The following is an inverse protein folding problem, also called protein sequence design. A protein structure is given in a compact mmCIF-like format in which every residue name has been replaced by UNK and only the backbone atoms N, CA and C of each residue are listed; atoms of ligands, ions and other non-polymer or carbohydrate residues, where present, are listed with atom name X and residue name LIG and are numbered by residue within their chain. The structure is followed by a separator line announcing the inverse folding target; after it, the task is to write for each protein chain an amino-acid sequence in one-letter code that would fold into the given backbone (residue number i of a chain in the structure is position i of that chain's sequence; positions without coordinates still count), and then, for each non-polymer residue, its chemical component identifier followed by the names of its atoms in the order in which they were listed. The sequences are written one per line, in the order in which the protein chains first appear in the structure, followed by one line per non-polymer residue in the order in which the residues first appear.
data_IF_275452506606
#
_entry.id   IF_275452506606
#
_cell.length_a   1.000
_cell.length_b   1.000
_cell.length_c   1.000
_cell.angle_alpha   90.00
_cell.angle_beta   90.00
_cell.angle_gamma   90.00
#
_symmetry.space_group_name_H-M   'P 1'
#
loop_
_entity.id
_entity.type
_entity.pdbx_description
1 polymer ?
#
# COMPACT_ATOMS: atom_id res chain seq x y z
N UNK A 1 -5.48 7.01 19.41
CA UNK A 1 -4.59 6.35 19.67
C UNK A 1 -4.87 5.09 20.01
N UNK A 2 -3.90 4.02 20.17
CA UNK A 2 -3.91 2.80 20.98
C UNK A 2 -3.81 2.90 22.71
N UNK A 3 -3.88 1.75 23.34
CA UNK A 3 -3.08 2.06 25.13
C UNK A 3 -1.55 2.54 24.91
N UNK A 4 -1.25 2.78 26.37
CA UNK A 4 -0.03 3.54 26.06
C UNK A 4 1.64 2.40 25.94
N UNK A 5 0.37 1.26 26.05
CA UNK A 5 1.58 0.17 26.74
C UNK A 5 1.84 -0.88 25.10
N UNK A 6 1.26 -0.81 24.23
CA UNK A 6 1.37 -1.03 23.13
C UNK A 6 2.43 -0.42 22.14
N UNK A 7 2.60 1.05 22.70
CA UNK A 7 4.15 1.68 21.68
C UNK A 7 5.03 1.40 22.82
N UNK A 8 4.54 1.62 23.99
CA UNK A 8 6.26 1.22 25.31
C UNK A 8 6.56 0.01 24.76
N UNK A 9 6.01 -1.41 24.73
CA UNK A 9 6.82 -2.58 24.26
C UNK A 9 6.86 -2.42 22.86
N UNK A 10 6.71 -1.54 22.12
CA UNK A 10 6.91 -2.20 20.72
C UNK A 10 8.65 -1.47 20.55
N UNK A 11 8.83 -0.24 21.43
CA UNK A 11 10.18 0.88 21.46
C UNK A 11 10.78 -0.62 22.13
N UNK A 12 10.17 -0.97 23.50
CA UNK A 12 11.65 -1.94 24.53
C UNK A 12 11.75 -3.20 23.57
N UNK A 13 10.99 -3.67 22.56
CA UNK A 13 11.26 -4.83 21.53
C UNK A 13 12.31 -4.34 20.68
N UNK A 14 12.58 -2.90 20.22
CA UNK A 14 13.30 -1.99 19.40
C UNK A 14 14.48 -1.83 19.74
N UNK A 15 14.40 -1.70 20.95
CA UNK A 15 15.92 -1.50 21.67
C UNK A 15 16.40 -2.44 22.32
N UNK A 16 16.15 -3.43 22.57
CA UNK A 16 16.77 -5.20 22.59
C UNK A 16 17.26 -5.63 21.74
N UNK A 17 16.44 -5.38 20.16
CA UNK A 17 16.52 -5.38 18.97
C UNK A 17 18.10 -5.03 18.45
N UNK A 18 17.93 -3.80 18.91
CA UNK A 18 19.54 -3.12 18.13
C UNK A 18 20.59 -3.29 19.34
N UNK A 19 19.96 -3.26 20.24
CA UNK A 19 21.21 -3.99 21.77
C UNK A 19 21.86 -2.61 21.98
N UNK A 20 22.46 -1.17 21.20
CA UNK A 20 23.34 -0.22 21.50
C UNK A 20 22.68 0.80 20.66
N UNK A 21 22.78 2.10 20.78
CA UNK A 21 23.06 3.42 20.46
C UNK A 21 21.55 4.14 20.49
N UNK A 22 21.78 5.38 19.98
CA UNK A 22 20.27 6.34 19.58
C UNK A 22 19.83 6.02 18.72
N UNK A 23 18.09 5.63 18.24
CA UNK A 23 17.16 5.51 17.01
C UNK A 23 16.63 7.25 17.03
N UNK A 24 16.94 7.45 15.84
CA UNK A 24 15.92 9.24 15.43
C UNK A 24 14.80 8.58 14.44
N UNK A 25 13.70 9.41 15.16
CA UNK A 25 12.66 8.73 14.03
C UNK A 25 11.86 10.30 14.41
N UNK A 26 12.24 10.84 13.28
CA UNK A 26 11.80 12.08 13.07
C UNK A 26 10.02 11.94 12.47
N UNK A 27 9.13 12.85 13.07
CA UNK A 27 7.71 13.00 12.70
C UNK A 27 7.83 14.23 11.14
N UNK A 28 6.60 14.05 10.48
CA UNK A 28 5.83 14.78 9.39
C UNK A 28 6.03 16.10 9.82
N UNK A 29 6.67 17.14 9.25
CA UNK A 29 5.84 18.63 9.42
C UNK A 29 4.96 18.88 8.34
N UNK A 30 4.33 19.77 8.27
CA UNK A 30 2.55 19.90 7.39
C UNK A 30 3.32 20.19 5.88
N UNK A 31 2.68 20.08 4.97
CA UNK A 31 3.36 20.41 3.30
C UNK A 31 2.00 21.36 2.80
N UNK A 32 2.60 22.37 2.61
CA UNK A 32 2.08 23.64 1.70
C UNK A 32 1.62 22.89 0.07
N UNK A 33 0.26 23.85 -0.24
CA UNK A 33 0.14 23.28 -1.48
C UNK A 33 0.21 23.87 -1.93
N UNK A 34 0.38 25.84 -2.18
CA UNK A 34 0.78 26.83 -3.17
C UNK A 34 1.23 27.87 -2.19
N UNK A 35 1.26 27.99 -0.53
CA UNK A 35 1.76 29.04 0.04
C UNK A 35 1.62 28.64 1.65
N UNK A 36 2.51 28.95 2.27
CA UNK A 36 2.66 28.43 3.29
C UNK A 36 1.76 27.90 5.06
N UNK A 37 0.62 28.71 4.54
CA UNK A 37 -0.71 28.49 5.58
C UNK A 37 -1.85 27.38 5.23
N UNK A 38 -1.64 27.39 3.78
CA UNK A 38 -2.59 26.24 3.32
C UNK A 38 -1.71 25.17 2.67
N UNK A 39 -2.08 24.29 3.69
CA UNK A 39 -1.50 22.99 3.83
C UNK A 39 -2.14 22.05 3.12
N UNK A 40 -2.13 21.11 2.42
CA UNK A 40 -2.65 19.48 2.58
C UNK A 40 -3.24 18.98 3.63
N UNK A 41 -3.89 18.01 3.79
CA UNK A 41 -4.11 17.40 4.89
C UNK A 41 -3.16 16.73 6.15
N UNK A 42 -2.74 16.69 6.95
CA UNK A 42 -2.21 16.41 7.63
C UNK A 42 -1.73 14.53 7.30
N UNK A 43 -0.64 14.15 7.63
CA UNK A 43 -0.17 12.99 7.82
C UNK A 43 0.68 12.42 8.38
N UNK A 44 1.14 11.77 9.46
CA UNK A 44 1.98 11.46 10.12
C UNK A 44 2.97 10.63 9.68
N UNK A 45 4.47 10.80 9.69
CA UNK A 45 4.97 8.80 9.57
C UNK A 45 4.87 7.57 9.94
N UNK A 46 4.69 6.64 9.08
CA UNK A 46 4.32 5.82 9.86
C UNK A 46 4.87 4.92 11.08
N UNK A 47 6.51 5.07 10.76
CA UNK A 47 7.54 4.53 11.61
C UNK A 47 7.24 5.53 13.00
N UNK A 48 6.95 6.63 12.99
CA UNK A 48 6.53 8.04 14.22
C UNK A 48 5.15 7.02 14.68
N UNK A 49 4.10 6.64 13.72
CA UNK A 49 2.84 6.21 14.12
C UNK A 49 2.82 4.94 15.20
N UNK A 50 3.57 4.53 14.47
CA UNK A 50 3.98 3.04 14.71
C UNK A 50 4.44 2.79 16.25
N UNK A 51 5.38 3.86 16.37
CA UNK A 51 6.38 3.50 18.20
C UNK A 51 6.13 4.74 18.75
N UNK A 52 5.38 5.32 18.43
CA UNK A 52 4.89 6.84 19.27
C UNK A 52 3.87 7.11 19.26
N UNK A 53 2.68 6.88 18.24
CA UNK A 53 1.15 6.49 18.14
C UNK A 53 0.80 8.24 17.98
N UNK A 54 1.28 9.42 18.06
CA UNK A 54 0.76 10.81 17.93
C UNK A 54 1.38 11.54 16.58
N UNK A 55 -0.28 11.74 16.38
CA UNK A 55 -0.64 11.90 15.01
C UNK A 55 -0.92 13.74 14.83
N UNK A 56 0.50 14.50 15.09
CA UNK A 56 0.35 15.64 14.68
C UNK A 56 1.63 16.36 14.58
N UNK A 57 2.15 17.42 13.48
CA UNK A 57 3.45 17.83 13.08
C UNK A 57 3.89 18.26 14.16
N UNK A 58 5.82 18.75 14.05
CA UNK A 58 6.49 19.20 14.75
C UNK A 58 7.29 18.50 15.99
N UNK A 59 6.78 16.88 15.83
CA UNK A 59 7.40 15.85 16.62
C UNK A 59 8.59 15.36 16.42
N UNK A 60 9.56 14.78 16.88
CA UNK A 60 11.02 14.36 16.80
C UNK A 60 10.81 13.20 18.28
N UNK A 61 10.49 11.82 17.70
CA UNK A 61 10.78 10.85 18.32
C UNK A 61 12.47 10.36 19.22
N UNK A 62 12.93 10.02 19.93
CA UNK A 62 14.18 9.36 20.07
C UNK A 62 14.01 8.54 21.14
N UNK A 63 14.83 7.32 21.10
CA UNK A 63 14.88 5.78 21.57
C UNK A 63 16.30 5.62 21.44
N UNK A 64 16.78 5.40 23.20
CA UNK A 64 17.93 5.37 23.39
C UNK A 64 18.24 4.19 24.00
N UNK A 65 18.95 2.89 23.07
CA UNK A 65 18.67 1.58 23.57
C UNK A 65 20.15 1.50 24.29
N UNK A 66 21.15 2.88 24.68
CA UNK A 66 22.04 2.82 25.57
C UNK A 66 21.79 3.07 27.45
N UNK A 67 20.52 3.71 27.04
CA UNK A 67 20.35 3.91 28.55
C UNK A 67 18.94 3.43 28.66
N UNK A 68 18.24 3.05 27.77
CA UNK A 68 16.91 2.43 27.90
C UNK A 68 15.31 3.71 27.81
N UNK A 69 15.84 5.01 27.67
CA UNK A 69 15.10 5.81 28.03
C UNK A 69 14.73 6.47 26.61
N UNK A 70 13.25 7.02 26.59
CA UNK A 70 12.37 7.51 25.38
C UNK A 70 12.58 8.69 25.73
N UNK A 71 12.45 9.48 24.64
CA UNK A 71 11.98 11.25 24.60
C UNK A 71 11.37 11.46 23.34
N UNK A 72 10.53 12.24 23.29
CA UNK A 72 10.02 13.28 22.98
C UNK A 72 10.29 14.65 22.86
N UNK A 73 10.36 15.13 21.37
CA UNK A 73 11.43 16.64 21.46
C UNK A 73 9.58 17.15 20.64
N UNK A 74 9.38 18.70 20.97
CA UNK A 74 8.53 19.47 20.48
C UNK A 74 8.19 20.44 21.52
N UNK A 75 7.64 21.24 21.18
CA UNK A 75 7.32 22.55 21.44
C UNK A 75 5.43 22.69 21.67
N UNK A 76 4.94 23.51 23.01
CA UNK A 76 3.93 23.49 23.05
C UNK A 76 3.46 24.33 22.35
N UNK A 77 2.03 24.61 21.69
CA UNK A 77 1.52 25.49 21.18
C UNK A 77 1.85 26.87 22.02
N UNK A 78 1.88 27.89 20.99
CA UNK A 78 1.45 29.14 21.76
C UNK A 78 0.17 29.78 22.04
N UNK A 79 -0.07 31.18 22.79
CA UNK A 79 -1.01 31.91 22.63
C UNK A 79 -2.13 32.28 21.47
N UNK A 80 -0.77 32.60 20.37
CA UNK A 80 -1.50 32.86 19.27
C UNK A 80 -1.88 31.48 18.30
N UNK A 81 -1.39 30.21 18.39
CA UNK A 81 -1.68 28.80 17.93
C UNK A 81 -2.72 28.99 18.43
N UNK A 82 -3.86 28.91 19.88
CA UNK A 82 -4.66 28.57 20.34
C UNK A 82 -5.69 29.76 19.88
N UNK A 83 -5.65 30.81 19.83
CA UNK A 83 -6.51 31.94 18.83
C UNK A 83 -6.76 31.06 17.54
N UNK A 84 -5.82 30.96 16.78
CA UNK A 84 -6.09 30.59 15.63
C UNK A 84 -6.57 29.18 14.96
N UNK A 85 -6.60 27.89 15.86
CA UNK A 85 -6.54 26.45 16.01
C UNK A 85 -7.33 26.03 16.75
N UNK A 86 -7.69 26.64 17.95
CA UNK A 86 -8.02 26.08 19.44
C UNK A 86 -6.94 25.45 20.32
N UNK A 87 -7.44 24.75 21.33
CA UNK A 87 -6.34 24.28 22.18
C UNK A 87 -6.31 22.92 22.03
N UNK A 88 -4.69 22.33 22.36
CA UNK A 88 -4.06 20.98 22.01
C UNK A 88 -3.40 20.85 23.66
N UNK A 89 -3.61 19.68 23.97
CA UNK A 89 -2.71 18.93 25.13
C UNK A 89 -1.47 19.32 24.79
N UNK A 90 -0.62 19.45 26.38
CA UNK A 90 0.63 19.89 26.15
C UNK A 90 1.16 18.74 25.66
N UNK A 91 2.54 18.86 25.31
CA UNK A 91 3.93 17.60 24.59
C UNK A 91 4.02 16.86 25.86
N UNK A 92 3.90 17.27 27.29
CA UNK A 92 3.84 16.25 28.20
C UNK A 92 2.87 15.37 28.52
N UNK A 93 1.58 15.94 28.38
CA UNK A 93 0.46 14.91 27.97
C UNK A 93 0.35 14.13 27.23
N UNK A 94 0.89 14.39 25.99
CA UNK A 94 0.59 13.92 24.50
C UNK A 94 2.02 12.96 25.35
N UNK A 95 3.29 12.94 25.46
CA UNK A 95 3.95 11.99 25.49
C UNK A 95 3.96 10.86 26.80
N UNK A 96 3.11 11.37 27.90
CA UNK A 96 2.45 10.64 28.50
C UNK A 96 1.51 9.32 28.65
N UNK A 97 0.89 10.02 27.32
CA UNK A 97 -0.61 8.97 27.09
C UNK A 97 0.42 7.49 26.13
N UNK A 98 1.45 8.05 25.78
CA UNK A 98 2.08 7.27 24.80
C UNK A 98 3.01 6.49 25.73
N UNK A 99 3.34 6.40 26.84
CA UNK A 99 4.51 5.53 27.74
C UNK A 99 5.41 6.36 27.49
N UNK A 100 5.98 7.52 27.36
CA UNK A 100 7.06 8.39 27.58
C UNK A 100 6.83 9.46 28.56
N UNK A 101 7.81 9.54 29.19
CA UNK A 101 7.92 10.24 30.31
C UNK A 101 9.07 11.50 30.25
N UNK A 102 9.72 11.45 28.94
CA UNK A 102 10.76 12.35 29.09
C UNK A 102 10.34 13.55 27.59
N UNK A 103 10.39 14.73 28.08
CA UNK A 103 10.07 15.30 26.65
C UNK A 103 11.34 16.66 27.09
N UNK A 104 11.69 17.24 25.64
CA UNK A 104 12.64 18.18 25.55
C UNK A 104 11.49 19.65 24.59
N UNK A 105 12.15 20.46 24.86
CA UNK A 105 11.87 21.72 23.26
C UNK A 105 12.51 20.82 21.85
N UNK A 106 12.07 20.97 20.74
CA UNK A 106 12.40 20.51 19.31
C UNK A 106 13.83 20.99 19.54
N UNK A 107 14.10 21.67 19.26
CA UNK A 107 15.61 22.28 19.56
C UNK A 107 16.55 21.39 20.38
N UNK A 108 16.18 20.89 21.21
CA UNK A 108 16.87 20.06 22.35
C UNK A 108 17.71 19.05 21.69
N UNK A 109 17.21 18.30 20.47
CA UNK A 109 17.43 17.25 20.05
C UNK A 109 18.63 17.32 19.38
N UNK A 110 19.67 18.91 18.58
CA UNK A 110 20.92 18.75 18.16
C UNK A 110 21.74 18.32 19.24
N UNK A 111 21.65 19.33 20.16
CA UNK A 111 22.91 19.03 21.40
C UNK A 111 22.53 17.58 21.77
N UNK A 112 21.21 16.51 22.33
CA UNK A 112 21.45 15.64 22.06
C UNK A 112 22.28 14.86 21.05
N UNK A 113 22.20 15.07 19.85
CA UNK A 113 22.60 14.37 18.54
C UNK A 113 24.47 15.12 18.81
N UNK A 114 24.43 16.08 19.27
CA UNK A 114 25.70 16.51 19.24
C UNK A 114 26.76 15.80 20.37
N UNK A 115 25.95 15.47 21.68
CA UNK A 115 26.67 14.92 22.90
C UNK A 115 26.53 13.23 22.35
N UNK A 116 25.67 12.54 21.21
CA UNK A 116 25.74 11.00 20.81
C UNK A 116 27.08 11.07 20.35
N UNK A 117 27.40 11.58 18.84
CA UNK A 117 28.81 11.84 18.26
C UNK A 117 29.73 12.25 19.41
N UNK A 118 29.66 13.33 20.24
CA UNK A 118 30.81 13.37 20.99
C UNK A 118 31.12 11.93 21.75
N UNK A 119 30.38 11.09 22.20
CA UNK A 119 30.46 10.11 23.05
C UNK A 119 30.65 8.62 21.87
N UNK A 120 30.68 9.04 20.40
CA UNK A 120 31.23 7.98 19.71
C UNK A 120 29.64 6.86 19.67
N UNK A 121 28.27 6.89 20.15
CA UNK A 121 27.67 6.42 20.46
C UNK A 121 26.63 6.38 18.56
N UNK A 122 26.66 5.09 18.38
CA UNK A 122 25.96 5.03 17.02
C UNK A 122 24.67 5.41 16.82
N UNK A 123 24.41 6.19 15.99
CA UNK A 123 23.40 6.47 15.82
C UNK A 123 23.00 6.28 14.76
N UNK A 124 21.35 5.63 14.31
CA UNK A 124 20.61 4.83 13.64
C UNK A 124 19.05 6.07 13.06
N UNK A 125 18.81 5.94 11.91
CA UNK A 125 17.37 6.22 11.23
C UNK A 125 17.24 5.43 10.38
N UNK A 126 16.20 5.59 9.72
CA UNK A 126 15.09 4.76 8.70
C UNK A 126 15.78 6.12 7.60
N UNK A 127 16.24 5.22 6.10
CA UNK A 127 16.28 6.06 4.54
C UNK A 127 14.59 7.34 4.60
N UNK A 128 14.85 8.37 4.82
CA UNK A 128 13.59 9.25 4.73
C UNK A 128 13.14 9.63 3.30
N UNK A 129 11.81 9.83 2.80
CA UNK A 129 11.07 9.84 2.00
C UNK A 129 10.56 11.09 1.34
N UNK A 130 10.34 12.16 2.30
CA UNK A 130 10.43 13.64 2.25
C UNK A 130 11.81 14.41 2.39
N UNK A 131 11.73 15.61 1.79
CA UNK A 131 12.53 16.15 1.70
C UNK A 131 13.16 16.94 2.66
N UNK A 132 11.81 17.60 3.70
CA UNK A 132 12.16 18.85 4.79
C UNK A 132 12.67 17.22 6.31
N UNK A 133 12.10 15.69 5.89
CA UNK A 133 12.88 14.92 6.93
C UNK A 133 14.92 15.12 6.22
N UNK A 134 15.19 14.99 5.21
CA UNK A 134 16.07 15.67 4.47
C UNK A 134 17.24 16.06 4.99
N UNK A 135 16.33 17.21 5.11
CA UNK A 135 17.21 18.49 4.83
C UNK A 135 17.59 18.17 6.96
N UNK A 136 16.48 17.99 7.55
CA UNK A 136 16.90 17.95 8.84
C UNK A 136 17.66 17.24 9.48
N UNK A 137 17.50 15.87 9.08
CA UNK A 137 18.94 14.87 8.92
C UNK A 137 20.28 15.34 8.86
N UNK A 138 20.03 16.08 7.85
CA UNK A 138 21.60 16.77 7.28
C UNK A 138 21.90 17.30 8.31
N UNK A 139 21.19 18.64 9.09
CA UNK A 139 21.49 19.52 10.21
C UNK A 139 22.06 18.71 10.86
N UNK A 140 21.07 18.06 11.93
CA UNK A 140 21.50 16.92 12.74
C UNK A 140 22.78 16.26 12.68
N UNK A 141 23.09 15.12 11.20
CA UNK A 141 24.53 14.49 11.29
C UNK A 141 25.14 14.92 10.70
N UNK A 142 25.13 16.16 9.94
CA UNK A 142 26.35 16.84 8.92
C UNK A 142 26.10 15.99 7.95
N UNK A 143 25.82 15.16 7.28
CA UNK A 143 26.07 14.08 5.89
C UNK A 143 25.39 15.24 5.26
N UNK A 144 25.53 15.50 4.02
CA UNK A 144 25.05 16.01 2.57
C UNK A 144 23.60 15.31 2.69
N UNK A 145 22.58 16.68 1.83
CA UNK A 145 21.42 15.76 1.83
C UNK A 145 20.80 14.56 0.65
N UNK A 146 21.89 14.27 0.01
CA UNK A 146 22.15 13.39 -1.42
C UNK A 146 22.64 12.09 -0.78
N UNK A 147 23.32 12.25 0.07
CA UNK A 147 23.54 11.03 0.90
C UNK A 147 22.71 10.48 2.22
N UNK A 148 22.13 11.46 2.58
CA UNK A 148 21.43 10.77 3.83
C UNK A 148 20.26 9.44 3.37
N UNK A 149 19.76 8.86 2.33
CA UNK A 149 19.24 8.40 1.91
C UNK A 149 19.53 6.95 1.98
N UNK A 150 20.85 7.30 1.47
CA UNK A 150 22.23 6.28 1.56
C UNK A 150 22.66 5.44 2.51
N UNK A 151 23.03 6.58 4.07
CA UNK A 151 23.37 6.05 5.64
C UNK A 151 22.00 5.98 5.91
N UNK A 152 20.98 5.39 5.70
CA UNK A 152 20.08 4.59 6.50
C UNK A 152 20.50 3.74 7.30
N UNK A 153 19.85 3.42 8.57
CA UNK A 153 20.84 2.15 9.40
C UNK A 153 19.86 0.88 8.52
N UNK A 154 20.57 0.22 7.82
CA UNK A 154 19.78 -1.33 6.92
C UNK A 154 19.52 -2.39 8.69
N UNK A 155 19.90 -2.07 9.77
CA UNK A 155 19.82 -2.84 10.86
C UNK A 155 18.50 -2.62 11.50
N UNK A 156 18.22 -1.19 11.11
CA UNK A 156 17.15 -0.67 11.76
C UNK A 156 15.85 -0.82 10.82
N UNK A 157 15.88 -0.82 9.61
CA UNK A 157 15.23 -1.35 8.78
C UNK A 157 14.54 -2.86 8.85
N UNK A 158 15.63 -3.55 8.90
CA UNK A 158 15.43 -5.30 8.89
C UNK A 158 14.41 -5.41 10.51
N UNK A 159 15.05 -4.98 11.28
CA UNK A 159 13.95 -4.79 12.98
C UNK A 159 12.67 -4.07 12.47
N UNK A 160 12.17 -3.52 11.83
CA UNK A 160 11.17 -2.90 12.03
C UNK A 160 10.36 -3.58 11.13
N UNK A 161 10.80 -3.59 9.84
CA UNK A 161 10.17 -5.37 8.84
C UNK A 161 10.35 -5.94 9.78
N UNK A 162 10.48 -6.63 10.39
CA UNK A 162 10.38 -7.87 11.18
C UNK A 162 8.87 -7.78 12.27
N UNK A 163 9.32 -6.32 13.05
CA UNK A 163 7.98 -5.94 14.00
C UNK A 163 6.64 -5.44 12.96
N UNK A 164 6.50 -4.91 12.30
CA UNK A 164 5.71 -4.54 11.11
C UNK A 164 4.90 -5.59 10.19
N UNK A 165 5.70 -6.57 9.61
CA UNK A 165 5.12 -7.49 8.94
C UNK A 165 4.28 -8.12 9.70
N UNK A 166 4.20 -9.19 10.65
CA UNK A 166 3.53 -9.33 11.54
C UNK A 166 2.67 -8.86 12.30
N UNK A 167 1.41 -8.37 11.61
CA UNK A 167 0.23 -7.88 12.66
C UNK A 167 0.10 -8.36 13.97
N UNK A 168 0.01 -7.46 14.89
CA UNK A 168 -0.63 -7.95 16.33
C UNK A 168 -2.07 -7.99 16.06
N UNK A 169 -2.64 -8.10 17.27
CA UNK A 169 -4.43 -8.29 16.75
C UNK A 169 -5.10 -7.21 16.61
N UNK A 170 -4.41 -5.96 17.29
CA UNK A 170 -4.94 -4.66 17.48
C UNK A 170 -4.80 -3.93 16.27
N UNK A 171 -4.14 -4.16 15.65
CA UNK A 171 -3.67 -3.72 13.87
C UNK A 171 -4.39 -4.34 13.16
N UNK A 172 -4.45 -5.98 13.01
CA UNK A 172 -5.53 -6.14 12.30
C UNK A 172 -7.16 -5.80 12.53
N UNK A 173 -7.35 -5.35 13.49
CA UNK A 173 -8.85 -4.60 13.80
C UNK A 173 -8.83 -3.39 13.42
N UNK A 174 -7.83 -2.49 13.00
CA UNK A 174 -7.71 -1.73 12.48
C UNK A 174 -8.26 -1.47 10.86
N UNK A 175 -7.05 -2.42 10.44
CA UNK A 175 -7.21 -2.82 8.94
C UNK A 175 -8.69 -3.22 8.88
N UNK A 176 -9.14 -3.96 9.55
CA UNK A 176 -10.80 -4.60 9.55
C UNK A 176 -11.65 -3.26 9.69
N UNK A 177 -11.35 -2.17 10.16
CA UNK A 177 -12.23 -1.38 10.09
C UNK A 177 -12.17 -0.48 9.31
N UNK A 178 -10.92 -0.04 8.49
CA UNK A 178 -10.44 0.66 7.18
C UNK A 178 -11.07 -0.49 6.23
N UNK A 179 -11.03 -1.85 6.13
CA UNK A 179 -11.97 -2.40 4.69
C UNK A 179 -13.38 -2.42 4.94
N UNK A 180 -13.70 -2.02 5.81
CA UNK A 180 -15.71 -1.88 6.14
C UNK A 180 -15.99 -0.16 5.26
N UNK A 181 -15.11 0.43 5.61
CA UNK A 181 -15.37 2.08 4.80
C UNK A 181 -14.78 1.83 3.27
N UNK A 182 -13.81 0.75 2.99
CA UNK A 182 -13.81 0.14 1.68
C UNK A 182 -14.84 -0.25 0.95
N UNK A 183 -15.48 -1.22 1.71
CA UNK A 183 -16.77 -2.06 1.44
C UNK A 183 -17.76 -0.87 1.37
N UNK A 184 -18.12 0.11 1.85
CA UNK A 184 -19.07 1.04 1.76
C UNK A 184 -18.83 2.21 0.43
N UNK A 185 -17.52 2.31 -0.12
CA UNK A 185 -17.04 2.97 -1.39
C UNK A 185 -17.05 2.32 -2.30
N UNK A 186 -16.97 1.22 -2.23
CA UNK A 186 -16.86 -0.08 -3.82
C UNK A 186 -18.33 0.10 -3.91
N UNK A 187 -19.49 -0.45 -2.82
CA UNK A 187 -20.92 -0.65 -3.09
C UNK A 187 -21.48 0.48 -3.78
N UNK A 188 -20.85 1.66 -3.25
CA UNK A 188 -21.95 3.06 -3.66
C UNK A 188 -20.91 3.18 -5.02
N UNK A 189 -19.79 2.79 -5.53
CA UNK A 189 -19.18 2.67 -6.57
C UNK A 189 -20.36 2.37 -7.91
N UNK A 190 -20.60 0.87 -7.41
CA UNK A 190 -21.44 0.15 -8.21
C UNK A 190 -22.47 0.70 -8.58
N UNK A 191 -23.51 1.37 -7.80
CA UNK A 191 -24.84 2.10 -7.98
C UNK A 191 -24.50 3.22 -8.87
N UNK A 192 -23.29 3.57 -8.67
CA UNK A 192 -23.23 5.52 -9.17
C UNK A 192 -22.90 4.90 -10.88
N UNK A 193 -21.93 3.75 -11.27
CA UNK A 193 -21.39 3.14 -12.82
C UNK A 193 -22.86 3.31 -13.45
N UNK A 194 -23.61 4.21 -13.79
CA UNK A 194 -24.36 4.62 -14.99
C UNK A 194 -24.14 5.35 -16.17
N UNK A 195 -24.43 5.19 -17.20
CA UNK A 195 -24.29 5.92 -18.64
C UNK A 195 -24.07 7.09 -18.18
N UNK A 196 -23.27 8.03 -18.97
CA UNK A 196 -23.18 9.57 -18.71
C UNK A 196 -22.97 9.80 -17.48
N UNK A 197 -22.88 9.54 -16.56
CA UNK A 197 -22.20 9.90 -15.34
C UNK A 197 -20.34 10.23 -15.49
N UNK A 198 -19.91 11.03 -14.86
CA UNK A 198 -18.49 11.39 -14.82
C UNK A 198 -17.50 10.42 -13.73
N UNK A 199 -16.60 10.18 -14.43
CA UNK A 199 -14.99 9.06 -13.65
C UNK A 199 -15.42 10.22 -11.77
N UNK A 200 -15.13 11.30 -12.05
CA UNK A 200 -15.10 12.29 -11.33
C UNK A 200 -15.86 12.62 -10.05
N UNK A 201 -17.58 12.62 -10.75
CA UNK A 201 -18.69 12.61 -9.14
C UNK A 201 -18.31 10.84 -8.58
N UNK A 202 -18.13 10.29 -9.29
CA UNK A 202 -17.73 8.61 -8.36
C UNK A 202 -16.67 8.75 -7.73
N UNK A 203 -15.08 9.00 -8.03
CA UNK A 203 -14.48 8.84 -7.55
C UNK A 203 -14.73 10.13 -5.87
N UNK A 204 -15.18 11.50 -6.66
CA UNK A 204 -14.91 12.19 -5.36
C UNK A 204 -15.52 12.04 -4.22
N UNK A 205 -17.45 10.79 -4.98
CA UNK A 205 -18.32 10.61 -3.73
C UNK A 205 -17.92 9.61 -3.08
N UNK A 206 -16.81 8.69 -3.58
CA UNK A 206 -16.34 7.52 -2.61
C UNK A 206 -15.14 7.95 -2.08
N UNK A 207 -14.30 9.16 -1.97
CA UNK A 207 -13.53 9.66 -1.37
C UNK A 207 -14.25 10.18 -0.12
N UNK A 208 -15.18 10.99 -0.53
CA UNK A 208 -16.25 11.59 0.52
C UNK A 208 -16.62 11.07 1.73
N UNK A 209 -16.85 9.53 1.55
CA UNK A 209 -16.99 8.29 2.37
C UNK A 209 -15.91 8.00 2.97
N UNK A 210 -14.56 7.86 2.52
CA UNK A 210 -13.39 7.64 3.31
C UNK A 210 -13.34 8.44 4.06
N UNK A 211 -13.68 10.25 4.12
CA UNK A 211 -13.05 11.91 4.39
C UNK A 211 -13.97 11.88 6.25
N UNK A 212 -15.20 11.04 5.61
CA UNK A 212 -16.49 10.65 6.51
C UNK A 212 -15.88 9.97 7.69
N UNK A 213 -15.20 9.20 7.39
CA UNK A 213 -15.16 7.70 8.43
C UNK A 213 -13.64 8.26 9.22
N UNK A 214 -12.72 9.37 8.59
CA UNK A 214 -12.00 10.05 9.17
C UNK A 214 -10.59 9.99 8.86
N UNK A 215 -10.09 8.67 8.32
CA UNK A 215 -8.90 8.76 8.17
C UNK A 215 -8.94 8.58 6.87
N UNK A 216 -9.95 9.55 5.78
CA UNK A 216 -9.28 9.60 4.34
C UNK A 216 -8.89 8.21 3.55
N UNK A 217 -8.62 8.58 2.09
CA UNK A 217 -8.11 7.26 1.07
C UNK A 217 -6.80 6.75 1.55
N UNK A 218 -6.18 5.62 1.35
CA UNK A 218 -5.28 5.10 1.71
C UNK A 218 -4.26 5.33 0.49
N UNK A 219 -4.74 5.86 -0.22
CA UNK A 219 -3.78 6.17 -1.40
C UNK A 219 -4.92 7.24 -2.57
N UNK A 220 -4.53 7.46 -3.40
CA UNK A 220 -5.29 8.18 -4.83
C UNK A 220 -6.13 7.39 -5.50
N UNK A 221 -7.12 7.43 -5.44
CA UNK A 221 -8.33 6.90 -6.34
C UNK A 221 -7.81 6.47 -7.30
N UNK A 222 -7.67 5.09 -8.05
CA UNK A 222 -7.60 4.98 -9.18
C UNK A 222 -8.99 4.77 -9.43
N UNK A 223 -9.64 5.27 -10.50
CA UNK A 223 -10.93 4.99 -11.27
C UNK A 223 -11.49 5.09 -12.78
N UNK A 224 -11.31 4.23 -13.84
CA UNK A 224 -11.71 4.78 -14.99
C UNK A 224 -12.20 3.52 -15.29
N UNK A 225 -12.72 3.72 -16.92
CA UNK A 225 -13.20 3.40 -18.40
C UNK A 225 -12.19 2.65 -18.83
N UNK A 226 -10.86 3.02 -18.94
CA UNK A 226 -9.85 2.85 -19.53
C UNK A 226 -8.44 2.18 -18.89
N UNK A 227 -9.72 1.08 -18.34
CA UNK A 227 -8.75 -0.13 -17.19
C UNK A 227 -7.69 -0.79 -17.89
N UNK A 228 -7.02 -0.65 -18.87
CA UNK A 228 -5.64 -0.57 -19.70
C UNK A 228 -4.89 0.40 -19.10
N UNK A 229 -4.77 1.49 -18.63
CA UNK A 229 -4.19 2.30 -17.93
C UNK A 229 -4.39 2.41 -16.26
N UNK A 230 -3.07 1.67 -15.52
CA UNK A 230 -3.80 0.71 -14.16
C UNK A 230 -3.07 1.65 -13.33
N UNK A 231 -2.49 3.18 -13.33
CA UNK A 231 -2.67 3.84 -11.88
C UNK A 231 -3.26 5.15 -12.85
N UNK A 232 -4.45 4.95 -13.50
CA UNK A 232 -4.82 6.14 -14.03
C UNK A 232 -5.90 6.73 -12.68
N UNK A 233 -4.93 8.24 -12.99
CA UNK A 233 -5.82 9.24 -11.92
C UNK A 233 -6.71 10.67 -12.44
N UNK A 234 -6.48 10.93 -13.91
CA UNK A 234 -7.89 11.50 -14.77
C UNK A 234 -8.84 11.26 -14.61
N UNK A 235 -9.75 11.41 -14.11
CA UNK A 235 -11.47 11.27 -13.85
C UNK A 235 -12.27 11.96 -14.85
N UNK A 236 -11.58 12.59 -15.67
CA UNK A 236 -12.22 13.54 -16.92
C UNK A 236 -13.21 12.69 -17.86
N UNK A 237 -13.02 11.54 -18.20
CA UNK A 237 -14.32 10.75 -18.88
C UNK A 237 -15.68 10.67 -18.20
N UNK A 238 -16.52 10.94 -18.91
CA UNK A 238 -17.78 10.69 -19.43
C UNK A 238 -18.20 8.74 -19.38
N UNK A 239 -19.03 8.01 -18.35
CA UNK A 239 -19.27 6.79 -18.48
C UNK A 239 -19.79 6.65 -19.91
N UNK A 240 -19.48 5.31 -20.36
CA UNK A 240 -20.31 4.90 -21.87
C UNK A 240 -20.79 3.42 -21.66
N UNK A 241 -22.06 3.66 -22.14
CA UNK A 241 -23.04 2.10 -21.72
C UNK A 241 -21.86 1.30 -23.09
N UNK A 242 -22.02 0.32 -22.24
CA UNK A 242 -20.91 -1.78 -22.09
C UNK A 242 -19.38 -0.82 -22.59
N UNK A 243 -19.19 -0.18 -21.99
CA UNK A 243 -18.00 -0.23 -21.30
C UNK A 243 -17.56 -1.03 -19.36
N UNK A 244 -16.48 -0.98 -19.14
CA UNK A 244 -16.14 -1.59 -17.60
C UNK A 244 -15.70 -0.48 -17.03
N UNK A 245 -15.79 0.24 -15.54
CA UNK A 245 -15.17 0.56 -14.93
C UNK A 245 -14.05 0.00 -13.85
N UNK A 246 -12.67 0.12 -14.03
CA UNK A 246 -12.07 0.14 -12.73
C UNK A 246 -12.18 1.08 -11.54
N UNK A 247 -12.44 0.64 -10.68
CA UNK A 247 -12.30 1.24 -9.43
C UNK A 247 -11.35 0.53 -8.32
N UNK A 248 -10.45 1.10 -7.98
CA UNK A 248 -8.80 1.00 -7.15
C UNK A 248 -8.90 1.90 -5.99
N UNK A 249 -9.30 1.73 -4.49
CA UNK A 249 -9.91 2.46 -3.77
C UNK A 249 -9.86 1.56 -2.38
N UNK A 250 -9.04 2.44 -1.59
CA UNK A 250 -9.34 1.90 0.46
C UNK A 250 -9.08 2.83 0.96
N UNK A 251 -9.29 3.14 1.80
CA UNK A 251 -9.51 3.67 3.26
C UNK A 251 -8.16 3.96 4.29
N UNK A 252 -8.09 4.76 4.99
CA UNK A 252 -7.45 4.64 5.78
C UNK A 252 -8.48 4.60 7.64
N UNK A 253 -8.21 3.85 8.27
CA UNK A 253 -8.36 3.80 10.06
C UNK A 253 -8.71 5.23 10.55
N UNK A 254 -9.33 5.51 11.29
CA UNK A 254 -8.45 6.46 12.43
C UNK A 254 -7.05 6.59 13.04
N UNK A 255 -6.57 5.83 12.89
CA UNK A 255 -4.90 5.37 13.17
C UNK A 255 -4.53 4.93 11.75
N UNK A 256 -4.83 5.54 10.79
CA UNK A 256 -3.93 5.17 9.50
C UNK A 256 -3.57 3.85 9.12
N UNK A 257 -4.37 2.65 9.59
CA UNK A 257 -4.29 1.84 9.24
C UNK A 257 -5.51 1.43 7.95
N UNK A 258 -4.29 0.93 6.51
CA UNK A 258 -5.11 0.92 5.39
C UNK A 258 -5.40 0.04 5.09
N UNK A 259 -6.91 0.04 3.78
CA UNK A 259 -7.47 -0.95 2.86
C UNK A 259 -6.90 -1.16 1.59
N UNK A 260 -7.07 -1.81 0.77
CA UNK A 260 -6.94 -1.30 -0.23
C UNK A 260 -7.79 -2.34 -1.23
N UNK A 261 -8.71 -2.35 -2.07
CA UNK A 261 -9.56 -3.30 -2.71
C UNK A 261 -9.45 -2.65 -4.39
N UNK A 262 -9.87 -3.48 -5.46
CA UNK A 262 -10.11 -3.46 -6.47
C UNK A 262 -11.37 -3.91 -7.19
N UNK A 263 -12.10 -3.59 -7.73
CA UNK A 263 -13.26 -4.47 -8.44
C UNK A 263 -13.59 -3.63 -10.13
N UNK A 264 -14.07 -4.60 -10.84
CA UNK A 264 -14.46 -4.14 -12.48
C UNK A 264 -15.60 -4.14 -12.42
N UNK A 265 -16.68 -3.23 -12.79
CA UNK A 265 -18.11 -2.77 -12.87
C UNK A 265 -18.44 -2.42 -13.83
N UNK A 266 -20.15 -3.57 -14.76
CA UNK A 266 -19.96 -3.00 -16.03
C UNK A 266 -20.53 -1.26 -16.47
N UNK A 267 -20.82 -0.67 -16.59
CA UNK A 267 -21.57 0.63 -16.84
C UNK A 267 -22.73 0.11 -17.85
N UNK A 268 -24.07 0.41 -16.99
CA UNK A 268 -25.17 0.11 -17.84
C UNK A 268 -25.55 -1.05 -17.28
N UNK A 269 -25.21 -2.07 -15.92
CA UNK A 269 -25.93 -2.87 -15.48
C UNK A 269 -25.22 -4.08 -15.97
N UNK A 270 -24.73 -4.22 -16.80
CA UNK A 270 -24.52 -5.74 -17.83
C UNK A 270 -23.38 -6.15 -17.89
N UNK A 271 -22.35 -7.60 -18.13
CA UNK A 271 -21.26 -7.39 -19.28
C UNK A 271 -21.74 -8.23 -19.86
N UNK A 272 -20.80 -7.67 -21.09
CA UNK A 272 -21.33 -8.57 -22.25
C UNK A 272 -20.25 -10.13 -22.01
N UNK A 273 -20.74 -10.83 -23.16
CA UNK A 273 -19.78 -12.65 -23.17
C UNK A 273 -18.73 -12.22 -22.76
N UNK A 274 -17.74 -11.37 -23.70
CA UNK A 274 -16.15 -11.18 -23.68
C UNK A 274 -15.75 -10.37 -22.56
N UNK A 275 -16.91 -9.53 -22.14
CA UNK A 275 -16.36 -9.23 -20.79
C UNK A 275 -16.00 -10.36 -19.68
N UNK A 276 -17.53 -11.31 -19.72
CA UNK A 276 -17.12 -12.36 -18.50
C UNK A 276 -16.14 -13.55 -18.91
N UNK A 277 -16.22 -13.61 -20.25
CA UNK A 277 -14.58 -14.34 -20.63
C UNK A 277 -14.17 -14.13 -19.82
N UNK A 278 -13.07 -12.79 -19.91
CA UNK A 278 -12.01 -12.62 -19.42
C UNK A 278 -12.20 -12.07 -17.86
N UNK A 279 -13.43 -11.91 -17.59
CA UNK A 279 -13.90 -11.76 -15.54
C UNK A 279 -13.63 -12.72 -15.18
N UNK A 280 -14.15 -14.19 -15.42
CA UNK A 280 -14.16 -15.15 -14.91
C UNK A 280 -12.71 -15.79 -15.03
N UNK A 281 -11.69 -15.70 -15.52
CA UNK A 281 -10.26 -15.59 -15.59
C UNK A 281 -9.51 -15.05 -14.51
N UNK A 282 -9.96 -13.86 -14.43
CA UNK A 282 -9.33 -12.97 -13.19
C UNK A 282 -10.08 -13.30 -11.87
N UNK A 283 -11.34 -13.70 -11.70
CA UNK A 283 -11.71 -13.82 -10.74
C UNK A 283 -11.49 -15.72 -10.38
N UNK A 284 -11.14 -16.25 -11.01
CA UNK A 284 -10.62 -17.74 -10.63
C UNK A 284 -9.23 -18.19 -10.08
N UNK A 285 -8.39 -16.43 -10.59
CA UNK A 285 -6.97 -16.17 -10.70
C UNK A 285 -7.23 -15.62 -8.97
N UNK A 286 -7.87 -14.90 -8.73
CA UNK A 286 -7.88 -14.44 -7.60
C UNK A 286 -8.73 -15.20 -6.07
N UNK A 287 -9.35 -16.16 -6.62
CA UNK A 287 -9.73 -17.28 -5.95
C UNK A 287 -8.79 -18.54 -5.82
N UNK A 288 -7.95 -18.50 -6.72
CA UNK A 288 -6.78 -19.18 -6.54
C UNK A 288 -6.09 -18.84 -5.75
N UNK A 289 -5.43 -17.65 -5.85
CA UNK A 289 -4.22 -17.11 -4.89
C UNK A 289 -4.95 -16.72 -3.66
N UNK A 290 -5.96 -16.71 -3.15
CA UNK A 290 -6.55 -16.85 -1.86
C UNK A 290 -6.19 -18.14 -1.20
N UNK A 291 -6.95 -19.34 -1.83
CA UNK A 291 -6.80 -20.58 -1.57
C UNK A 291 -5.64 -21.21 -1.54
N UNK A 292 -4.41 -20.45 -2.17
CA UNK A 292 -3.00 -20.89 -2.02
C UNK A 292 -2.50 -20.33 -0.66
N UNK A 293 -2.97 -19.42 -0.54
CA UNK A 293 -2.10 -18.17 0.65
C UNK A 293 -2.07 -19.28 2.02
N UNK A 294 -1.14 -19.55 2.27
CA UNK A 294 -0.79 -20.34 4.21
C UNK A 294 0.54 -20.01 4.04
N UNK A 295 1.02 -19.86 5.45
CA UNK A 295 2.02 -20.33 6.24
C UNK A 295 2.87 -21.16 5.77
N UNK A 296 4.91 -20.83 5.15
CA UNK A 296 5.10 -21.57 4.72
C UNK A 296 5.24 -21.75 2.94
N UNK A 297 4.35 -21.16 2.39
CA UNK A 297 4.41 -20.83 1.17
C UNK A 297 4.81 -19.85 0.82
N UNK A 298 5.86 -19.55 -0.38
CA UNK A 298 6.54 -18.33 -1.04
C UNK A 298 5.38 -17.49 -1.81
N UNK A 299 5.30 -15.74 -1.81
CA UNK A 299 4.55 -16.04 -2.57
C UNK A 299 4.65 -15.26 -3.77
N UNK A 300 5.84 -15.20 -3.99
CA UNK A 300 6.28 -15.71 -5.49
C UNK A 300 5.77 -16.96 -6.57
N UNK A 301 6.00 -18.08 -5.17
CA UNK A 301 5.42 -19.16 -6.47
C UNK A 301 4.04 -19.04 -6.73
N UNK A 302 2.92 -18.88 -5.27
CA UNK A 302 1.77 -18.13 -5.82
C UNK A 302 1.55 -17.20 -7.35
N UNK A 303 2.04 -16.19 -7.00
CA UNK A 303 2.11 -15.29 -8.29
C UNK A 303 2.38 -15.93 -9.54
N UNK A 304 3.32 -16.78 -9.65
CA UNK A 304 3.27 -17.68 -11.00
C UNK A 304 2.45 -18.72 -11.03
N UNK A 305 1.84 -19.44 -10.34
CA UNK A 305 0.41 -20.19 -10.50
C UNK A 305 -0.52 -19.71 -10.39
N UNK A 306 -0.50 -18.11 -10.40
CA UNK A 306 -2.23 -17.32 -10.71
C UNK A 306 -1.16 -16.84 -12.04
N UNK A 307 -0.30 -16.60 -12.71
CA UNK A 307 -0.06 -16.20 -13.60
C UNK A 307 -0.17 -17.69 -15.10
N UNK A 308 -0.09 -18.84 -14.46
CA UNK A 308 -0.88 -20.38 -14.90
C UNK A 308 -2.08 -20.53 -15.37
N UNK A 309 -2.77 -19.70 -14.22
CA UNK A 309 -4.03 -20.08 -14.29
C UNK A 309 -4.89 -18.48 -15.36
N UNK A 310 -4.29 -17.25 -15.49
CA UNK A 310 -4.66 -16.47 -16.38
C UNK A 310 -4.17 -16.94 -17.70
N UNK A 311 -2.57 -17.69 -18.10
CA UNK A 311 -2.53 -17.70 -19.32
C UNK A 311 -2.98 -19.37 -19.81
N UNK A 312 -3.56 -19.93 -19.24
CA UNK A 312 -4.54 -21.30 -19.41
C UNK A 312 -5.70 -20.45 -19.69
N UNK A 313 -6.34 -19.48 -18.96
CA UNK A 313 -7.68 -19.00 -19.42
C UNK A 313 -7.37 -18.42 -20.91
N UNK A 314 -6.35 -17.51 -20.66
CA UNK A 314 -6.45 -16.87 -22.39
C UNK A 314 -6.28 -17.73 -23.20
N UNK A 315 -5.48 -18.95 -23.18
CA UNK A 315 -5.35 -19.89 -24.48
C UNK A 315 -6.45 -20.69 -24.89
N UNK A 316 -7.69 -20.71 -23.57
CA UNK A 316 -9.03 -21.75 -23.89
C UNK A 316 -9.47 -20.62 -24.47
N UNK A 317 -9.46 -19.27 -24.66
CA UNK A 317 -9.92 -17.91 -25.12
C UNK A 317 -9.29 -18.26 -26.70
N UNK A 318 -7.83 -19.20 -27.08
CA UNK A 318 -7.12 -18.61 -28.31
C UNK A 318 -6.70 -17.17 -28.24
N UNK A 319 -6.06 -16.60 -27.39
CA UNK A 319 -5.28 -15.29 -26.79
C UNK A 319 -4.10 -15.89 -26.70
N UNK A 320 -3.72 -17.00 -26.25
CA UNK A 320 -2.35 -17.72 -25.80
C UNK A 320 -2.27 -19.00 -26.25
N UNK A 321 -1.33 -19.57 -26.84
CA UNK A 321 -1.00 -20.87 -27.50
C UNK A 321 -0.12 -21.43 -27.00
N UNK A 322 0.69 -22.86 -27.45
CA UNK A 322 1.81 -23.41 -26.36
C UNK A 322 1.40 -24.37 -25.47
N UNK A 323 2.65 -24.44 -24.63
CA UNK A 323 2.42 -24.87 -23.17
C UNK A 323 2.37 -23.67 -22.38
N UNK A 324 1.45 -24.24 -21.06
CA UNK A 324 1.14 -23.22 -20.33
C UNK A 324 2.42 -22.57 -19.16
N UNK A 325 3.31 -23.26 -18.69
CA UNK A 325 4.15 -23.57 -18.17
C UNK A 325 5.24 -23.15 -18.63
N UNK A 326 6.46 -23.31 -19.82
CA UNK A 326 6.72 -22.77 -20.90
C UNK A 326 6.64 -21.78 -21.19
N UNK A 327 5.18 -21.05 -21.39
CA UNK A 327 4.58 -19.84 -21.53
C UNK A 327 5.20 -18.63 -20.22
N UNK A 328 4.93 -19.17 -19.26
CA UNK A 328 5.09 -18.88 -17.99
C UNK A 328 6.41 -18.57 -17.67
N UNK A 329 7.25 -19.80 -17.76
CA UNK A 329 8.82 -19.31 -17.74
C UNK A 329 9.26 -18.15 -18.65
N UNK A 330 8.30 -18.35 -20.01
CA UNK A 330 9.31 -17.08 -20.72
C UNK A 330 8.52 -15.31 -20.56
N UNK A 331 7.97 -15.75 -19.60
CA UNK A 331 7.22 -14.06 -19.47
C UNK A 331 5.90 -13.88 -20.26
N UNK A 332 5.32 -14.99 -21.05
CA UNK A 332 4.61 -14.86 -21.92
C UNK A 332 3.18 -14.13 -21.55
N UNK A 333 2.98 -14.57 -20.12
CA UNK A 333 1.97 -13.71 -19.99
C UNK A 333 1.76 -12.54 -19.10
N UNK A 334 2.90 -12.34 -18.94
CA UNK A 334 3.45 -10.41 -18.69
C UNK A 334 2.20 -9.30 -19.74
N UNK A 335 2.58 -9.61 -21.00
CA UNK A 335 1.73 -8.88 -22.26
C UNK A 335 -0.06 -8.65 -21.11
N UNK A 336 -0.35 -9.13 -20.97
CA UNK A 336 -1.58 -9.09 -20.27
C UNK A 336 -1.74 -9.40 -18.75
N UNK A 337 -0.70 -9.80 -17.81
CA UNK A 337 -0.47 -9.18 -16.42
C UNK A 337 0.73 -8.77 -15.81
N UNK A 338 0.84 -7.35 -16.08
CA UNK A 338 2.23 -6.88 -16.30
C UNK A 338 2.94 -6.67 -14.77
N UNK A 339 1.88 -7.22 -13.81
CA UNK A 339 2.35 -6.68 -12.29
C UNK A 339 2.77 -7.57 -11.29
N UNK A 340 2.69 -7.22 -10.11
CA UNK A 340 2.64 -8.22 -8.91
C UNK A 340 1.29 -8.71 -8.68
N UNK A 341 1.55 -10.08 -8.30
CA UNK A 341 0.14 -10.15 -7.22
C UNK A 341 -0.66 -9.81 -6.04
N UNK A 342 0.30 -8.65 -5.71
CA UNK A 342 0.25 -7.96 -4.52
C UNK A 342 1.08 -7.56 -3.55
N UNK A 343 1.67 -7.35 -2.47
CA UNK A 343 2.22 -6.20 -1.63
C UNK A 343 1.44 -6.38 -0.16
N UNK A 344 2.59 -5.99 1.12
CA UNK A 344 2.64 -5.89 2.06
C UNK A 344 1.51 -4.74 2.76
N UNK A 345 0.68 -4.78 3.47
CA UNK A 345 -0.43 -3.51 3.97
C UNK A 345 -0.31 -3.67 5.20
N UNK A 346 -0.47 -2.22 5.81
CA UNK A 346 -0.48 -2.17 7.10
C UNK A 346 -1.13 -0.54 7.20
N UNK A 347 -0.19 0.00 8.18
CA UNK A 347 0.06 1.49 8.15
C UNK A 347 0.17 2.19 6.93
N UNK A 348 0.75 1.71 6.13
CA UNK A 348 0.52 2.26 4.65
C UNK A 348 0.28 1.46 3.95
N UNK A 349 -0.37 1.44 2.67
CA UNK A 349 -0.89 0.79 1.51
C UNK A 349 -0.04 -0.41 1.16
N UNK A 350 1.01 0.11 0.69
CA UNK A 350 2.42 -0.47 0.69
C UNK A 350 3.20 -0.53 1.85
N UNK A 351 3.05 -1.24 2.83
CA UNK A 351 3.41 -1.04 4.13
C UNK A 351 4.46 -1.17 3.77
N UNK A 352 5.80 -0.30 4.86
CA UNK A 352 6.94 -0.53 4.78
C UNK A 352 7.98 -0.13 2.99
N UNK A 353 7.22 0.11 2.11
CA UNK A 353 8.00 0.61 0.76
C UNK A 353 8.92 1.29 0.60
N UNK A 354 8.74 2.41 1.45
CA UNK A 354 10.03 3.20 1.76
C UNK A 354 11.51 2.81 1.97
N UNK A 355 11.28 1.75 2.77
CA UNK A 355 12.49 0.91 3.75
C UNK A 355 13.08 0.63 2.61
N UNK A 356 12.57 -0.04 1.21
CA UNK A 356 13.48 -1.00 0.39
C UNK A 356 12.43 -2.12 0.04
N UNK A 357 11.90 -2.30 -0.97
CA UNK A 357 10.60 -3.41 -1.33
C UNK A 357 11.89 -4.92 -1.08
N UNK A 358 13.15 -4.68 -1.15
CA UNK A 358 14.50 -5.87 -1.32
C UNK A 358 14.29 -6.14 -0.07
N UNK A 359 13.84 -4.86 0.96
CA UNK A 359 13.83 -5.46 2.56
C UNK A 359 12.54 -6.21 3.04
N UNK A 360 11.32 -5.54 2.67
CA UNK A 360 9.96 -5.74 2.99
C UNK A 360 9.56 -7.05 2.39
N UNK A 361 9.83 -7.20 0.96
CA UNK A 361 9.08 -8.27 0.08
C UNK A 361 9.97 -9.61 0.16
N UNK A 362 11.31 -9.42 0.08
CA UNK A 362 12.42 -10.66 0.12
C UNK A 362 13.37 -10.33 0.89
N UNK A 363 13.89 -11.63 0.99
CA UNK A 363 15.11 -12.01 2.13
C UNK A 363 15.94 -12.65 1.69
N UNK A 364 17.03 -13.69 2.25
CA UNK A 364 18.23 -14.20 1.28
C UNK A 364 17.29 -15.33 1.06
N UNK A 365 16.65 -16.03 1.00
CA UNK A 365 15.88 -17.02 0.66
C UNK A 365 15.47 -16.92 -0.68
N UNK A 366 14.42 -15.81 -1.19
CA UNK A 366 13.90 -15.75 -2.40
C UNK A 366 14.42 -14.14 -2.38
N UNK A 367 14.96 -14.03 -4.03
CA UNK A 367 15.12 -12.80 -4.67
C UNK A 367 14.18 -12.08 -5.06
N UNK A 368 14.10 -11.11 -5.78
CA UNK A 368 13.74 -10.69 -7.16
C UNK A 368 14.02 -11.17 -8.67
N UNK A 369 12.85 -11.24 -9.27
CA UNK A 369 12.88 -11.93 -10.43
C UNK A 369 13.22 -10.93 -11.38
N UNK A 370 14.38 -10.48 -12.41
CA UNK A 370 13.96 -9.91 -13.52
C UNK A 370 13.34 -9.80 -14.83
N UNK A 371 12.64 -11.04 -14.79
CA UNK A 371 11.60 -10.74 -15.61
C UNK A 371 10.54 -10.03 -15.81
N UNK A 372 10.51 -9.39 -17.31
CA UNK A 372 9.33 -8.34 -17.32
C UNK A 372 7.95 -9.07 -16.66
N UNK A 373 6.89 -7.71 -15.99
CA UNK A 373 5.75 -8.63 -15.20
C UNK A 373 6.13 -9.02 -13.81
N UNK A 374 6.80 -10.35 -13.32
CA UNK A 374 7.20 -10.73 -12.32
C UNK A 374 8.39 -9.75 -11.79
N UNK A 375 9.09 -8.87 -12.26
CA UNK A 375 10.35 -8.55 -11.42
C UNK A 375 9.33 -7.04 -10.60
N UNK A 376 7.97 -6.73 -11.27
CA UNK A 376 7.17 -5.93 -10.10
C UNK A 376 6.70 -6.60 -8.98
N UNK A 377 6.87 -7.77 -8.60
CA UNK A 377 6.22 -8.36 -7.72
C UNK A 377 6.94 -7.75 -6.52
N UNK A 378 5.87 -6.86 -5.40
CA UNK A 378 6.55 -6.36 -4.33
C UNK A 378 6.97 -7.41 -2.99
N UNK A 379 6.37 -8.28 -3.21
CA UNK A 379 6.21 -9.56 -2.14
C UNK A 379 6.36 -10.97 -2.92
N UNK A 380 7.73 -11.31 -2.63
CA UNK A 380 8.37 -12.43 -3.28
C UNK A 380 7.84 -13.47 -2.04
N UNK A 381 8.54 -13.27 -0.67
CA UNK A 381 9.16 -14.36 0.43
C UNK A 381 8.25 -14.85 0.71
N UNK A 382 8.36 -15.86 2.28
CA UNK A 382 7.76 -17.06 2.70
C UNK A 382 6.53 -16.08 3.77
N UNK A 383 5.39 -16.48 3.40
CA UNK A 383 4.68 -16.03 4.26
C UNK A 383 4.14 -16.77 5.63
N UNK A 384 4.38 -15.70 6.55
CA UNK A 384 3.96 -16.04 8.10
C UNK A 384 2.74 -16.05 8.52
N UNK A 385 2.28 -16.18 9.92
CA UNK A 385 0.89 -15.68 10.31
C UNK A 385 0.85 -14.69 11.01
N UNK A 386 -0.29 -14.10 10.23
CA UNK A 386 -0.53 -12.34 10.45
C UNK A 386 0.41 -11.28 9.85
N UNK A 387 0.96 -11.65 8.60
CA UNK A 387 0.81 -11.25 7.73
C UNK A 387 -0.22 -10.62 6.98
N UNK A 388 -0.82 -9.52 6.65
CA UNK A 388 -1.67 -9.14 5.70
C UNK A 388 -1.13 -7.89 4.59
N UNK A 389 -1.51 -8.97 3.39
CA UNK A 389 -1.38 -8.73 1.83
C UNK A 389 -2.14 -8.73 1.04
N UNK A 390 -2.29 -7.86 0.24
CA UNK A 390 -2.88 -7.97 -1.34
C UNK A 390 -3.32 -8.85 -2.20
N UNK A 391 -4.24 -9.32 -2.96
CA UNK A 391 -4.38 -10.49 -3.96
C UNK A 391 -4.86 -9.52 -5.02
N UNK A 392 -4.41 -9.28 -5.86
CA UNK A 392 -4.78 -8.25 -6.94
C UNK A 392 -4.33 -8.78 -8.33
N UNK A 393 -4.61 -9.77 -8.78
CA UNK A 393 -5.00 -10.39 -9.95
C UNK A 393 -5.72 -9.23 -11.45
N UNK A 394 -4.89 -9.48 -12.27
CA UNK A 394 -5.72 -8.58 -13.37
C UNK A 394 -5.40 -8.71 -14.68
N UNK A 395 -6.20 -8.76 -15.55
CA UNK A 395 -5.42 -9.23 -17.29
C UNK A 395 -5.88 -7.45 -17.81
N UNK A 396 -5.35 -7.46 -18.44
CA UNK A 396 -5.08 -5.84 -19.73
C UNK A 396 -4.89 -5.93 -21.11
N UNK A 397 -5.79 -5.43 -21.76
CA UNK A 397 -5.04 -5.01 -23.17
C UNK A 397 -4.87 -3.96 -23.59
N UNK A 398 -3.35 -3.75 -23.29
CA UNK A 398 -2.52 -2.38 -23.28
C UNK A 398 -1.61 -2.07 -25.21
N UNK A 399 -2.52 -0.96 -25.60
CA UNK A 399 -2.24 -1.45 -27.00
C UNK A 399 -0.52 -1.15 -26.93
N UNK A 400 -0.30 -0.34 -26.70
CA UNK A 400 1.33 0.13 -26.64
C UNK A 400 2.11 -1.30 -26.49
N UNK A 401 1.63 -1.95 -26.01
CA UNK A 401 2.42 -3.02 -25.34
C UNK A 401 2.58 -4.44 -26.04
N UNK A 402 0.96 -3.91 -26.97
CA UNK A 402 0.84 -5.30 -27.66
C UNK A 402 1.44 -5.01 -29.13
N UNK A 403 1.72 -3.91 -29.43
CA UNK A 403 2.14 -3.20 -30.59
C UNK A 403 3.68 -3.46 -30.82
N UNK A 404 4.20 -2.95 -29.61
CA UNK A 404 5.86 -3.14 -29.43
C UNK A 404 6.11 -4.86 -29.32
N UNK A 405 5.16 -5.88 -28.51
CA UNK A 405 5.48 -7.23 -28.63
C UNK A 405 5.55 -8.15 -29.51
N UNK A 406 4.33 -7.59 -30.60
CA UNK A 406 4.03 -8.09 -31.97
C UNK A 406 5.34 -7.67 -33.07
N UNK A 407 5.87 -6.11 -33.16
CA UNK A 407 7.10 -5.81 -33.86
C UNK A 407 7.91 -6.49 -33.48
N UNK A 408 8.85 -6.79 -32.36
CA UNK A 408 9.77 -6.97 -31.60
C UNK A 408 9.59 -8.24 -31.57
N UNK A 409 8.52 -9.13 -32.29
CA UNK A 409 8.07 -10.93 -32.16
C UNK A 409 8.34 -10.97 -30.87
N UNK A 410 8.46 -10.45 -29.61
CA UNK A 410 8.15 -11.28 -28.38
C UNK A 410 7.85 -11.99 -28.11
N UNK A 411 7.86 -13.16 -27.67
CA UNK A 411 6.76 -14.52 -26.95
C UNK A 411 5.63 -14.88 -28.20
N UNK A 412 6.00 -14.49 -29.45
CA UNK A 412 5.41 -15.13 -30.49
C UNK A 412 4.82 -16.68 -30.67
N UNK A 413 5.70 -17.53 -30.15
CA UNK A 413 5.42 -18.91 -29.90
C UNK A 413 4.53 -18.70 -29.51
N UNK A 414 3.71 -17.92 -28.24
CA UNK A 414 3.00 -18.68 -27.00
C UNK A 414 1.50 -17.26 -27.03
N UNK A 415 2.21 -16.24 -28.10
CA UNK A 415 1.18 -15.11 -28.13
C UNK A 415 0.16 -15.38 -29.64
N UNK A 416 -1.03 -15.15 -29.89
CA UNK A 416 -2.06 -15.26 -30.68
C UNK A 416 -2.00 -13.57 -31.15
N UNK A 417 -0.91 -12.99 -31.82
CA UNK A 417 -1.43 -11.37 -32.06
C UNK A 417 -2.91 -11.36 -32.92
N UNK A 418 -3.12 -12.06 -33.77
CA UNK A 418 -4.31 -11.79 -34.79
C UNK A 418 -5.48 -11.44 -33.92
N UNK A 419 -5.60 -12.83 -33.14
CA UNK A 419 -6.88 -12.77 -31.87
C UNK A 419 -6.68 -11.49 -30.73
N UNK A 420 -5.63 -11.37 -30.36
CA UNK A 420 -5.08 -10.10 -29.75
C UNK A 420 -6.06 -9.32 -30.10
N UNK A 421 -5.26 -8.96 -31.47
CA UNK A 421 -5.73 -7.47 -32.08
C UNK A 421 -7.42 -7.47 -31.77
N UNK A 422 -8.20 -8.47 -31.81
CA UNK A 422 -9.53 -8.31 -31.55
C UNK A 422 -9.87 -7.51 -30.09
N UNK A 423 -9.39 -7.65 -29.19
CA UNK A 423 -9.65 -7.09 -27.87
C UNK A 423 -9.20 -5.67 -27.77
N UNK A 424 -8.50 -5.05 -28.61
CA UNK A 424 -8.05 -3.53 -28.36
C UNK A 424 -9.32 -2.91 -28.32
N UNK A 425 -9.26 -1.87 -26.90
CA UNK A 425 -10.11 -0.74 -26.51
C UNK A 425 -10.74 -1.91 -26.05
N UNK A 426 -11.06 -3.08 -25.32
CA UNK A 426 -11.54 -3.86 -24.55
C UNK A 426 -11.31 -3.47 -22.90
N UNK A 427 -9.79 -2.63 -22.64
CA UNK A 427 -9.75 -1.98 -20.73
C UNK A 427 -9.14 -2.72 -20.42
N UNK A 428 -9.32 -3.79 -19.22
CA UNK A 428 -8.80 -4.53 -18.24
C UNK A 428 -9.91 -4.52 -17.17
N UNK A 429 -9.12 -5.77 -16.91
CA UNK A 429 -9.81 -6.36 -15.38
C UNK A 429 -8.82 -6.16 -13.92
N UNK A 430 -9.27 -5.88 -12.86
CA UNK A 430 -8.61 -6.19 -11.66
C UNK A 430 -9.94 -6.80 -10.57
N UNK A 431 -9.24 -7.52 -10.07
CA UNK A 431 -10.07 -7.82 -8.85
C UNK A 431 -8.67 -8.35 -7.71
N UNK A 432 -9.55 -7.48 -6.54
CA UNK A 432 -8.39 -7.46 -5.18
C UNK A 432 -9.17 -7.49 -4.10
N UNK A 433 -8.35 -7.99 -3.16
CA UNK A 433 -8.65 -8.78 -2.18
C UNK A 433 -7.92 -8.28 -1.00
N UNK A 434 -8.34 -7.73 0.38
CA UNK A 434 -7.20 -7.44 1.69
C UNK A 434 -6.84 -9.12 2.12
N UNK A 435 -6.08 -9.93 2.44
CA UNK A 435 -6.15 -10.73 2.73
C UNK A 435 -4.97 -11.13 4.32
N UNK A 436 -5.71 -11.70 5.42
CA UNK A 436 -5.06 -11.87 6.53
C UNK A 436 -4.43 -13.43 6.30
N UNK A 437 -2.93 -13.69 6.62
CA UNK A 437 -2.72 -15.07 6.70
C UNK A 437 -2.92 -15.71 7.86
N UNK A 438 -3.44 -16.35 8.03
CA UNK A 438 -3.96 -17.14 9.24
C UNK A 438 -2.64 -18.72 9.89
N UNK A 439 -3.00 -19.15 11.18
CA UNK A 439 -1.96 -20.39 11.07
C UNK A 439 -2.11 -21.21 10.19
N UNK A 440 -3.05 -21.57 9.56
CA UNK A 440 -3.35 -22.66 8.25
C UNK A 440 -4.09 -22.00 6.46
N UNK A 441 -3.74 -21.00 6.66
CA UNK A 441 -3.97 -20.62 5.70
C UNK A 441 -4.80 -19.06 5.21
N UNK A 442 -5.71 -18.77 4.26
CA UNK A 442 -6.21 -17.57 4.80
C UNK A 442 -7.54 -17.14 4.75
N UNK A 443 -7.73 -15.90 5.74
CA UNK A 443 -8.84 -15.47 5.21
C UNK A 443 -8.84 -13.95 4.74
N UNK A 444 -9.89 -13.49 3.93
CA UNK A 444 -10.33 -12.07 3.30
C UNK A 444 -10.64 -11.44 4.60
N UNK A 445 -10.07 -10.02 4.83
CA UNK A 445 -10.53 -8.83 5.57
C UNK A 445 -11.64 -8.10 5.34
N UNK A 446 -11.87 -7.89 6.36
CA UNK A 446 -13.61 -7.06 6.39
C UNK A 446 -15.11 -8.01 5.38
N UNK A 447 -15.48 -7.48 5.17
CA UNK A 447 -16.92 -8.06 4.64
C UNK A 447 -16.67 -8.42 2.84
N UNK A 448 -16.04 -9.25 2.53
CA UNK A 448 -16.41 -9.61 0.97
C UNK A 448 -16.58 -8.62 0.32
N UNK A 449 -16.69 -7.68 -0.04
CA UNK A 449 -16.96 -6.85 -1.00
C UNK A 449 -17.30 -7.62 -2.28
N UNK A 450 -18.99 -7.14 -3.33
CA UNK A 450 -19.29 -8.08 -4.04
C UNK A 450 -18.29 -8.82 -5.19
N UNK A 451 -17.88 -9.70 -5.63
CA UNK A 451 -16.65 -10.04 -6.52
C UNK A 451 -17.62 -10.87 -7.67
N UNK A 452 -18.31 -11.57 -7.48
CA UNK A 452 -19.16 -12.49 -8.69
C UNK A 452 -20.03 -11.70 -9.63
N UNK A 453 -20.14 -11.59 -10.75
CA UNK A 453 -20.56 -11.23 -11.98
C UNK A 453 -21.97 -10.78 -11.95
N UNK A 454 -22.93 -11.98 -10.86
CA UNK A 454 -23.96 -11.47 -10.67
C UNK A 454 -24.04 -10.77 -9.63
N UNK A 455 -23.52 -11.32 -8.64
CA UNK A 455 -23.44 -10.19 -6.90
C UNK A 455 -23.00 -8.34 -7.99
N UNK A 456 -22.20 -8.53 -8.70
CA UNK A 456 -21.66 -6.70 -9.13
C UNK A 456 -23.02 -6.35 -10.11
N UNK A 457 -23.46 -7.22 -10.79
CA UNK A 457 -24.43 -6.53 -11.69
C UNK A 457 -25.69 -6.34 -11.43
N UNK A 458 -26.44 -6.72 -10.31
CA UNK A 458 -27.38 -6.74 -9.46
C UNK A 458 -27.41 -5.11 -8.70
N UNK A 459 -26.03 -4.73 -8.50
CA UNK A 459 -25.55 -3.30 -7.39
C UNK A 459 -26.06 -2.41 -8.36
N UNK A 460 -25.68 -2.37 -9.82
CA UNK A 460 -25.54 -1.47 -10.90
C UNK A 460 -26.74 -1.88 -11.67
N UNK A 461 -27.69 -2.69 -11.52
CA UNK A 461 -29.44 -2.43 -12.09
C UNK A 461 -30.04 -1.12 -11.41
N UNK A 462 -29.82 -0.94 -9.87
CA UNK A 462 -30.82 -0.06 -9.23
C UNK A 462 -30.10 1.25 -8.88
#
# INVERSE_FOLDING_TARGET
MFNQQVYSNRRAKLREKMGSGIILVPGNSESPMNYTENTYHYRQDSTFLYLFGLDMPGLFGLIDANTGKDTIYGDDITIEDIIWMGTKPSIRDLAASVGVESVAPFKAIFSKVDQAKGQGAAIHYITPYRAETKLLLHELLGIRPSEVSANGSLQLIKHLVDMRSVKELIEIAEIEEACETGYQMHVTAMKMAKPGIMEQEIAGTIQGIALAHGGGTSFPTILTQNGQTLHNHDHSFKLEKGRMIIVDAGAESNRHYASDFTRTIPVGGKFSQQQLDIYNIVLKANNTATSLVKPGETYLSIHLKVAEVIASGLKDLGLMKGDVKEAVANGAHALFFPHGLGHMMGLDVHDMENYGQIYVGYDDEIRPVKQFGTGYLRLGRRLQPNFVITNEPGIYFIPALIEKWQGEKINNKFINFDNVNKYLGFGGIRLEDDLLVTESGARILGNRIPINPEEVESFSEH
#
